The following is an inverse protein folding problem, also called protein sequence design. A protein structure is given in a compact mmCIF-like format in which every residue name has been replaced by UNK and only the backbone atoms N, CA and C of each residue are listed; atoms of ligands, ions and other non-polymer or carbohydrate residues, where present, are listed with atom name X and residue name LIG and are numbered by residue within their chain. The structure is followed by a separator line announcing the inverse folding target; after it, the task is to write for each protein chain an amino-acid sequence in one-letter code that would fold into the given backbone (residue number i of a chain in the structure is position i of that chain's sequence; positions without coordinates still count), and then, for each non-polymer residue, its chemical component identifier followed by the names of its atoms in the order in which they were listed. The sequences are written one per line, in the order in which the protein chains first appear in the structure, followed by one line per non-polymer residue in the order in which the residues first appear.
data_IF_909859267309
#
_entry.id   IF_909859267309
#
_cell.length_a   1.000
_cell.length_b   1.000
_cell.length_c   1.000
_cell.angle_alpha   90.00
_cell.angle_beta   90.00
_cell.angle_gamma   90.00
#
_symmetry.space_group_name_H-M   'P 1'
#
loop_
_entity.id
_entity.type
_entity.pdbx_description
1 polymer ?
#
# COMPACT_ATOMS: atom_id res chain seq x y z
N UNK A 1 -1.91 9.75 18.31
CA UNK A 1 -1.49 8.19 18.30
C UNK A 1 -1.14 8.38 16.55
N UNK A 2 -0.06 7.73 17.05
CA UNK A 2 1.13 7.26 15.62
C UNK A 2 1.27 6.00 15.05
N UNK A 3 0.62 5.55 14.10
CA UNK A 3 0.13 4.43 13.98
C UNK A 3 0.53 3.80 12.65
N UNK A 4 1.35 3.17 12.22
CA UNK A 4 1.30 2.33 10.64
C UNK A 4 0.60 0.98 10.66
N UNK A 5 -0.25 0.62 10.01
CA UNK A 5 -0.76 -0.68 9.92
C UNK A 5 -0.77 -1.34 8.62
N UNK A 6 0.89 -2.16 8.60
CA UNK A 6 0.84 -2.47 7.07
C UNK A 6 -0.49 -3.82 7.12
N UNK A 7 -0.91 -3.40 5.81
CA UNK A 7 -1.80 -4.22 5.47
C UNK A 7 -1.00 -5.67 5.14
N UNK A 8 -1.08 -7.08 5.79
CA UNK A 8 -0.80 -8.17 5.60
C UNK A 8 -1.73 -9.14 4.98
N UNK A 9 -2.00 -9.90 4.07
CA UNK A 9 -2.86 -11.06 3.81
C UNK A 9 -2.79 -12.15 4.72
N UNK A 10 -3.47 -12.49 4.97
CA UNK A 10 -3.60 -13.62 5.94
C UNK A 10 -3.06 -15.21 5.25
N UNK A 11 -1.51 -15.90 6.29
CA UNK A 11 -1.18 -17.02 5.79
C UNK A 11 -1.88 -17.64 5.65
N UNK A 12 -2.14 -18.27 4.37
CA UNK A 12 -3.05 -19.71 4.49
C UNK A 12 -4.16 -19.39 4.04
N UNK A 13 -4.68 -17.95 3.12
CA UNK A 13 -5.95 -17.71 2.61
C UNK A 13 -5.76 -18.33 1.48
N UNK A 14 -6.75 -19.49 0.87
CA UNK A 14 -7.26 -19.63 0.15
C UNK A 14 -7.17 -19.17 -1.40
N UNK A 15 -8.03 -17.83 -1.45
CA UNK A 15 -8.02 -16.37 -2.25
C UNK A 15 -6.85 -16.07 -2.58
N UNK A 16 -6.17 -15.15 -1.47
CA UNK A 16 -4.81 -14.84 -1.33
C UNK A 16 -3.53 -15.77 -2.07
N UNK A 17 -3.78 -16.83 -1.95
CA UNK A 17 -2.95 -18.24 -2.29
C UNK A 17 -3.38 -18.33 -4.05
N UNK A 18 -4.37 -18.17 -4.25
CA UNK A 18 -5.10 -17.95 -6.15
C UNK A 18 -4.60 -16.57 -6.82
N UNK A 19 -5.16 -15.75 -5.57
CA UNK A 19 -4.51 -14.43 -6.43
C UNK A 19 -2.95 -14.41 -7.01
N UNK A 20 -2.13 -15.15 -6.13
CA UNK A 20 -0.88 -15.01 -6.10
C UNK A 20 -0.30 -16.45 -6.97
N UNK A 21 -1.63 -17.36 -7.28
CA UNK A 21 -0.91 -18.12 -8.22
C UNK A 21 -1.14 -17.61 -9.69
N UNK A 22 -2.20 -16.97 -9.47
CA UNK A 22 -2.59 -16.18 -10.92
C UNK A 22 -1.33 -15.05 -11.38
N UNK A 23 -1.37 -14.63 -10.10
CA UNK A 23 0.06 -13.58 -10.66
C UNK A 23 1.26 -13.81 -10.62
N UNK A 24 1.28 -15.35 -11.01
CA UNK A 24 2.94 -15.86 -11.05
C UNK A 24 4.09 -14.87 -9.88
N UNK A 25 3.91 -14.81 -8.98
CA UNK A 25 4.61 -13.24 -8.08
C UNK A 25 5.85 -14.51 -7.25
N UNK A 26 6.98 -14.65 -7.51
CA UNK A 26 7.75 -15.07 -6.41
C UNK A 26 7.84 -14.35 -5.14
N UNK A 27 7.83 -15.08 -4.18
CA UNK A 27 8.23 -14.87 -2.70
C UNK A 27 9.56 -14.28 -2.86
N UNK A 28 10.29 -13.20 -1.98
CA UNK A 28 11.30 -12.53 -1.15
C UNK A 28 11.27 -14.38 -0.48
N UNK A 29 13.02 -14.79 0.06
CA UNK A 29 13.11 -15.34 0.68
C UNK A 29 12.78 -15.51 2.37
N UNK A 30 12.02 -16.60 3.13
CA UNK A 30 11.43 -16.17 3.93
C UNK A 30 10.18 -16.24 4.21
N UNK A 31 9.50 -15.42 3.11
CA UNK A 31 7.99 -14.90 3.03
C UNK A 31 6.76 -16.40 3.52
N UNK A 32 7.64 -17.63 3.22
CA UNK A 32 7.04 -18.53 3.95
C UNK A 32 6.51 -18.98 5.32
N UNK A 33 7.46 -18.80 6.02
CA UNK A 33 7.98 -18.41 7.47
C UNK A 33 6.84 -17.72 8.21
N UNK A 34 5.85 -18.43 8.94
CA UNK A 34 4.90 -17.75 9.53
C UNK A 34 6.01 -17.21 11.28
N UNK A 35 5.82 -15.72 10.83
CA UNK A 35 6.62 -15.21 12.09
C UNK A 35 5.94 -15.40 13.10
N UNK A 36 5.49 -15.53 14.49
CA UNK A 36 4.69 -15.29 15.55
C UNK A 36 4.06 -13.45 16.00
N UNK A 37 4.33 -12.87 15.10
CA UNK A 37 3.59 -11.80 14.99
C UNK A 37 2.73 -11.02 14.07
N UNK A 38 1.73 -12.04 14.21
CA UNK A 38 0.32 -11.68 14.05
C UNK A 38 -0.48 -10.97 14.36
N UNK A 39 0.17 -9.91 15.16
CA UNK A 39 -0.40 -8.24 15.46
C UNK A 39 -0.65 -7.56 14.04
N UNK A 40 -0.12 -7.73 13.11
CA UNK A 40 -0.43 -7.09 11.90
C UNK A 40 -1.83 -7.76 10.93
N UNK A 41 -2.93 -7.53 11.43
CA UNK A 41 -4.26 -7.47 11.16
C UNK A 41 -5.16 -8.64 10.82
N UNK A 42 -5.96 -9.25 11.26
CA UNK A 42 -7.58 -9.56 10.50
C UNK A 42 -8.73 -9.13 10.58
N UNK A 43 -9.13 -8.32 9.64
CA UNK A 43 -10.52 -7.85 9.26
C UNK A 43 -10.91 -9.48 8.57
N UNK A 44 -11.94 -9.64 9.22
CA UNK A 44 -12.85 -11.02 8.21
C UNK A 44 -12.71 -10.80 7.11
N UNK A 45 -12.25 -12.02 6.25
CA UNK A 45 -12.39 -11.86 4.72
C UNK A 45 -13.63 -11.68 4.00
N UNK A 46 -14.94 -11.99 4.91
CA UNK A 46 -16.35 -11.48 4.69
C UNK A 46 -16.36 -10.14 4.48
N UNK A 47 -15.69 -9.37 5.20
CA UNK A 47 -16.06 -8.13 4.99
C UNK A 47 -15.25 -7.26 3.71
N UNK A 48 -14.00 -8.13 3.01
CA UNK A 48 -13.41 -7.51 2.26
C UNK A 48 -14.23 -6.24 1.13
N UNK A 49 -15.96 -6.63 0.54
CA UNK A 49 -16.56 -5.91 -0.13
C UNK A 49 -16.76 -4.92 0.54
N UNK A 50 -17.19 -4.83 1.96
CA UNK A 50 -17.26 -3.84 2.78
C UNK A 50 -16.64 -2.24 2.32
N UNK A 51 -15.19 -2.81 2.50
CA UNK A 51 -13.84 -1.79 2.42
C UNK A 51 -13.20 -1.87 0.40
N UNK A 52 -13.43 -0.85 0.08
CA UNK A 52 -12.69 -1.10 -1.38
C UNK A 52 -11.71 -0.73 -1.69
N UNK A 53 -11.11 -0.03 -0.52
CA UNK A 53 -9.84 0.28 -0.70
C UNK A 53 -8.68 -0.84 0.00
N UNK A 54 -9.56 -2.18 -0.02
CA UNK A 54 -8.54 -3.36 0.47
C UNK A 54 -8.04 -3.54 -1.05
N UNK A 55 -8.22 -4.04 -2.04
CA UNK A 55 -7.87 -3.80 -3.68
C UNK A 55 -6.63 -2.60 -3.42
N UNK A 56 -6.06 -2.07 -3.36
CA UNK A 56 -4.88 -1.57 -3.14
C UNK A 56 -4.21 -1.37 -2.00
N UNK A 57 -4.45 -2.69 -0.99
CA UNK A 57 -3.88 -2.55 0.17
C UNK A 57 -4.24 -1.52 1.50
N UNK A 58 -5.01 -0.80 1.75
CA UNK A 58 -5.42 -0.21 2.27
C UNK A 58 -6.84 -0.05 3.02
N UNK A 59 -7.60 -1.07 3.01
CA UNK A 59 -8.53 -1.62 3.61
C UNK A 59 -8.83 -1.10 5.31
N UNK A 60 -7.18 -1.65 5.75
CA UNK A 60 -7.29 -1.32 7.56
C UNK A 60 -7.36 0.24 7.45
N UNK A 61 -6.43 0.95 7.17
CA UNK A 61 -6.66 2.20 7.30
C UNK A 61 -8.34 2.95 6.53
N UNK A 62 -8.65 2.59 5.73
CA UNK A 62 -10.70 2.67 5.43
C UNK A 62 -11.07 2.06 6.84
N UNK A 63 -11.16 1.34 7.65
CA UNK A 63 -12.13 0.69 8.98
C UNK A 63 -11.53 1.74 10.02
N UNK A 64 -10.32 2.29 10.12
CA UNK A 64 -9.69 2.84 10.66
C UNK A 64 -10.59 4.27 10.60
N UNK A 65 -10.86 4.78 9.17
CA UNK A 65 -11.40 6.18 9.00
C UNK A 65 -12.82 6.28 9.59
N UNK A 66 -13.13 5.30 8.99
CA UNK A 66 -15.01 4.78 9.20
C UNK A 66 -15.43 4.69 10.60
N UNK A 67 -14.44 3.71 11.30
CA UNK A 67 -14.46 4.07 12.64
C UNK A 67 -14.81 5.60 13.73
N UNK A 68 -13.53 6.06 13.35
CA UNK A 68 -12.77 7.12 13.83
C UNK A 68 -14.28 8.27 13.38
N UNK A 69 -14.63 8.55 12.59
CA UNK A 69 -15.91 8.88 12.13
C UNK A 69 -17.07 8.44 12.79
N UNK A 70 -17.15 7.64 12.96
CA UNK A 70 -18.55 7.31 13.70
C UNK A 70 -18.09 7.44 15.17
N UNK A 71 -17.39 7.19 15.78
CA UNK A 71 -17.15 7.73 17.40
C UNK A 71 -16.48 9.00 17.84
N UNK A 72 -15.87 9.84 16.68
CA UNK A 72 -15.28 11.19 16.83
C UNK A 72 -15.34 11.46 15.63
N UNK A 73 -16.94 12.20 14.82
CA UNK A 73 -17.00 12.97 14.09
C UNK A 73 -16.16 14.19 13.90
N UNK A 74 -15.50 15.06 14.65
CA UNK A 74 -14.81 16.19 14.71
C UNK A 74 -13.30 15.98 15.11
N UNK A 75 -13.23 14.49 14.89
CA UNK A 75 -11.67 14.73 15.34
C UNK A 75 -10.68 14.44 13.92
N UNK A 76 -9.49 15.32 13.42
CA UNK A 76 -8.72 15.52 12.73
C UNK A 76 -7.77 14.36 13.22
N UNK A 77 -7.41 13.86 11.95
CA UNK A 77 -6.56 12.35 12.00
C UNK A 77 -5.66 12.62 11.30
N UNK A 78 -4.19 11.84 11.49
CA UNK A 78 -2.63 12.21 11.23
C UNK A 78 -2.17 11.03 10.91
N UNK A 79 -1.72 10.54 10.06
CA UNK A 79 -1.29 9.19 9.80
C UNK A 79 -0.16 9.49 8.58
N UNK A 80 0.90 8.51 9.12
CA UNK A 80 2.11 8.45 7.75
C UNK A 80 1.92 7.22 7.22
N UNK A 81 2.35 7.53 5.85
CA UNK A 81 2.50 5.95 4.86
C UNK A 81 3.56 6.16 4.22
N UNK A 82 4.43 4.45 3.84
CA UNK A 82 4.76 4.35 2.76
C UNK A 82 4.78 4.98 1.37
N UNK A 83 3.75 5.83 0.87
CA UNK A 83 2.89 6.28 -0.51
C UNK A 83 3.31 5.09 -1.31
N UNK A 84 3.57 4.26 -1.62
CA UNK A 84 4.50 3.07 -2.87
C UNK A 84 3.21 3.32 -3.18
N UNK A 85 1.37 3.24 -3.09
CA UNK A 85 0.46 3.51 -3.95
C UNK A 85 0.22 4.58 -4.48
N UNK A 86 1.22 5.60 -4.47
CA UNK A 86 0.82 6.95 -4.91
C UNK A 86 0.09 7.97 -3.73
N UNK A 87 0.56 8.98 -3.73
CA UNK A 87 -0.32 10.10 -2.98
C UNK A 87 -2.02 10.03 -3.15
N UNK A 88 -1.91 10.54 -4.37
CA UNK A 88 -3.22 10.42 -4.91
C UNK A 88 -4.23 9.94 -4.29
N UNK A 89 -3.80 8.20 -4.19
CA UNK A 89 -4.72 7.14 -3.76
C UNK A 89 -4.94 7.16 -2.45
N UNK A 90 -4.00 7.83 -1.25
CA UNK A 90 -4.15 7.88 -0.11
C UNK A 90 -5.36 9.42 -0.08
N UNK A 91 -5.34 10.21 -0.98
CA UNK A 91 -6.11 11.35 -0.59
C UNK A 91 -7.65 10.75 -1.26
N UNK A 92 -7.60 9.91 -1.52
CA UNK A 92 -8.48 9.56 -1.78
C UNK A 92 -9.43 8.72 -1.00
N UNK A 93 -8.75 7.66 -0.44
CA UNK A 93 -8.79 7.18 0.88
C UNK A 93 -9.55 8.38 2.21
N UNK A 94 -8.79 9.38 2.64
CA UNK A 94 -9.14 10.38 3.26
C UNK A 94 -10.61 10.71 3.04
N UNK A 95 -10.51 11.40 0.94
CA UNK A 95 -12.43 11.65 0.74
C UNK A 95 -13.32 10.95 0.81
N UNK A 96 -13.45 9.56 0.66
CA UNK A 96 -14.08 8.58 0.54
C UNK A 96 -14.96 8.75 2.20
N UNK A 97 -13.88 9.11 3.34
CA UNK A 97 -14.56 8.57 4.57
C UNK A 97 -14.40 10.23 5.01
N UNK A 98 -14.78 10.85 4.16
CA UNK A 98 -15.71 11.86 5.54
C UNK A 98 -14.28 12.87 6.04
N UNK A 99 -13.19 12.75 5.16
CA UNK A 99 -11.91 14.01 5.47
C UNK A 99 -11.87 14.70 4.35
N UNK A 100 -11.36 16.32 4.34
CA UNK A 100 -9.90 16.64 3.40
C UNK A 100 -8.96 16.38 3.92
N UNK A 101 -8.18 15.37 3.04
CA UNK A 101 -7.01 15.61 3.18
C UNK A 101 -5.60 16.64 2.93
N UNK A 102 -4.71 16.92 3.95
CA UNK A 102 -3.50 17.57 3.50
C UNK A 102 -2.28 17.04 3.82
N UNK A 103 -1.38 17.22 2.73
CA UNK A 103 0.15 16.60 2.77
C UNK A 103 0.71 17.41 3.51
N UNK A 104 1.21 17.10 5.24
CA UNK A 104 2.15 17.84 5.83
C UNK A 104 3.17 17.64 5.71
N UNK A 105 3.77 16.74 5.60
CA UNK A 105 5.44 16.52 5.71
C UNK A 105 5.89 15.28 4.38
N UNK A 106 7.09 15.55 3.40
CA UNK A 106 7.15 14.07 2.44
C UNK A 106 8.41 14.23 2.37
N UNK A 107 9.12 12.58 2.39
CA UNK A 107 10.43 12.58 2.08
C UNK A 107 10.66 11.54 1.57
N UNK A 108 11.58 11.44 0.24
CA UNK A 108 11.90 9.99 -0.27
C UNK A 108 12.92 9.28 0.33
N UNK A 109 12.67 7.84 0.79
CA UNK A 109 13.46 7.03 1.67
C UNK A 109 14.11 5.57 0.38
N UNK A 110 15.21 5.28 0.61
CA UNK A 110 15.64 4.46 0.04
C UNK A 110 14.65 2.87 0.49
N UNK A 111 14.21 2.48 -0.66
CA UNK A 111 13.51 1.14 -0.69
C UNK A 111 14.52 0.07 0.24
N UNK A 112 14.13 -0.32 1.51
CA UNK A 112 14.78 -1.49 2.09
C UNK A 112 14.94 -2.79 1.17
N UNK A 113 16.29 -3.54 1.01
CA UNK A 113 16.58 -4.65 0.30
C UNK A 113 15.21 -5.85 0.67
N UNK A 114 15.06 -5.66 2.35
CA UNK A 114 14.12 -6.87 2.96
C UNK A 114 12.81 -6.50 2.96
N UNK A 115 12.16 -5.08 2.37
CA UNK A 115 10.62 -5.01 2.42
C UNK A 115 10.20 -5.37 0.76
N UNK A 116 9.40 -6.42 0.85
CA UNK A 116 8.63 -6.83 -0.24
C UNK A 116 7.78 -6.12 -1.13
N UNK A 117 8.03 -5.84 -2.35
CA UNK A 117 7.39 -5.03 -3.39
C UNK A 117 6.44 -5.92 -4.30
N UNK A 118 6.12 -7.26 -3.93
CA UNK A 118 5.84 -8.25 -4.85
C UNK A 118 3.92 -7.49 -5.07
N UNK A 119 3.81 -7.52 -3.80
CA UNK A 119 2.01 -6.69 -3.78
C UNK A 119 1.85 -5.74 -5.10
N UNK A 120 2.54 -4.82 -4.77
CA UNK A 120 2.81 -3.81 -6.28
C UNK A 120 2.78 -4.12 -7.21
N UNK A 121 3.95 -5.16 -7.09
CA UNK A 121 3.97 -5.25 -9.02
C UNK A 121 2.41 -6.88 -9.08
N UNK A 122 2.34 -7.09 -8.42
CA UNK A 122 0.72 -7.79 -8.75
C UNK A 122 -0.32 -7.10 -9.16
N UNK A 123 -0.37 -6.42 -8.38
CA UNK A 123 -2.01 -5.10 -8.46
C UNK A 123 -1.73 -3.81 -9.33
N UNK A 124 -0.31 -3.88 -10.33
CA UNK A 124 0.11 -3.39 -11.44
C UNK A 124 -0.43 -4.84 -12.71
N UNK A 125 0.29 -5.80 -12.51
CA UNK A 125 -0.12 -6.54 -13.27
C UNK A 125 -1.61 -7.06 -13.55
N UNK A 126 -2.34 -6.61 -12.29
CA UNK A 126 -3.79 -6.85 -12.62
C UNK A 126 -4.91 -5.88 -13.48
N UNK A 127 -4.25 -4.81 -13.43
CA UNK A 127 -4.90 -3.21 -14.11
C UNK A 127 -4.11 -3.89 -15.71
N UNK A 128 -3.27 -4.23 -16.03
CA UNK A 128 -2.83 -4.31 -17.23
C UNK A 128 -3.89 -5.09 -18.04
N UNK A 129 -3.74 -4.69 -19.11
CA UNK A 129 -4.75 -4.79 -20.13
C UNK A 129 -6.42 -4.48 -20.15
N UNK A 130 -6.68 -3.93 -18.49
CA UNK A 130 -8.51 -3.53 -18.36
C UNK A 130 -8.83 -2.04 -19.01
N UNK A 131 -7.23 -1.59 -19.36
CA UNK A 131 -7.67 -0.29 -20.04
C UNK A 131 -8.09 0.96 -18.64
N UNK A 132 -7.21 0.48 -18.06
CA UNK A 132 -6.99 1.47 -16.76
C UNK A 132 -5.73 1.52 -16.26
N UNK A 133 -5.06 0.61 -17.03
CA UNK A 133 -3.33 0.66 -17.07
C UNK A 133 -2.90 2.26 -17.03
N UNK A 134 -3.18 3.19 -17.87
CA UNK A 134 -2.57 4.66 -16.89
C UNK A 134 -3.02 4.70 -16.42
N UNK A 135 -4.09 4.87 -15.71
CA UNK A 135 -4.99 5.62 -14.69
C UNK A 135 -4.00 5.21 -12.88
N UNK A 136 -3.09 4.11 -13.13
CA UNK A 136 -2.65 3.43 -11.90
C UNK A 136 -1.31 2.88 -11.94
N UNK A 137 -0.46 3.61 -11.39
CA UNK A 137 1.00 2.95 -11.40
C UNK A 137 1.45 3.30 -9.55
N UNK A 138 2.04 2.43 -9.60
CA UNK A 138 2.87 2.49 -8.19
C UNK A 138 3.69 3.90 -8.10
N UNK A 139 3.81 4.38 -6.98
CA UNK A 139 4.78 4.96 -6.69
C UNK A 139 6.52 4.81 -6.68
N UNK A 140 6.80 4.49 -7.39
CA UNK A 140 8.61 3.61 -7.06
C UNK A 140 9.24 5.09 -7.95
N UNK A 141 10.99 4.95 -7.31
CA UNK A 141 11.72 5.79 -8.09
C UNK A 141 13.38 5.52 -8.03
N UNK A 142 13.59 5.95 -9.16
CA UNK A 142 15.11 5.27 -9.44
C UNK A 142 16.34 6.06 -9.05
N UNK A 143 15.78 7.17 -8.58
CA UNK A 143 16.66 8.45 -7.40
C UNK A 143 16.38 8.74 -6.67
N UNK A 144 17.23 8.90 -5.69
CA UNK A 144 17.20 10.04 -4.24
C UNK A 144 16.48 11.35 -4.34
N UNK A 145 16.12 12.11 -5.19
CA UNK A 145 15.41 12.67 -5.47
C UNK A 145 13.60 12.91 -5.62
N UNK A 146 13.71 11.80 -5.77
CA UNK A 146 12.42 11.26 -6.26
C UNK A 146 11.90 11.75 -7.72
N UNK A 147 12.83 12.22 -8.71
CA UNK A 147 12.48 12.81 -9.68
C UNK A 147 11.82 11.84 -11.45
N UNK A 148 12.72 10.86 -11.22
CA UNK A 148 12.83 9.45 -12.02
C UNK A 148 11.55 8.67 -11.44
N UNK A 149 10.53 8.99 -11.77
CA UNK A 149 9.66 8.12 -11.60
C UNK A 149 9.37 6.38 -12.06
N UNK A 150 9.44 5.66 -11.60
CA UNK A 150 9.30 4.17 -11.86
C UNK A 150 7.69 3.27 -11.42
N UNK A 151 7.63 2.43 -12.42
CA UNK A 151 6.54 1.78 -11.64
C UNK A 151 6.94 0.79 -10.97
N UNK A 152 6.14 -0.41 -10.38
CA UNK A 152 6.64 -1.37 -9.16
C UNK A 152 6.92 -2.33 -10.05
N UNK A 153 6.65 -2.88 -11.37
CA UNK A 153 7.26 -3.27 -12.41
C UNK A 153 8.20 -2.90 -13.15
N UNK A 154 8.63 -2.27 -12.85
CA UNK A 154 9.79 -1.80 -13.19
C UNK A 154 10.78 -1.58 -12.40
N UNK A 155 10.25 -1.38 -11.35
CA UNK A 155 11.46 -1.61 -9.65
C UNK A 155 11.80 -3.11 -9.61
N UNK A 156 10.51 -3.92 -9.87
CA UNK A 156 11.33 -5.43 -9.89
C UNK A 156 12.22 -5.67 -10.48
N UNK A 157 12.19 -5.05 -12.35
CA UNK A 157 12.90 -5.85 -13.09
C UNK A 157 14.21 -5.24 -12.71
N UNK A 158 14.53 -4.29 -12.14
CA UNK A 158 15.79 -3.78 -11.91
C UNK A 158 16.30 -4.37 -10.51
N UNK A 159 15.41 -4.24 -9.56
CA UNK A 159 15.99 -5.36 -8.59
C UNK A 159 16.26 -6.99 -8.86
N UNK A 160 15.67 -7.74 -9.76
CA UNK A 160 15.44 -8.86 -10.46
C UNK A 160 16.85 -8.88 -11.07
N UNK A 161 17.46 -7.95 -11.91
CA UNK A 161 18.87 -7.09 -12.87
C UNK A 161 20.06 -7.73 -11.48
N UNK A 162 19.53 -6.24 -10.68
CA UNK A 162 20.67 -6.12 -9.56
C UNK A 162 19.59 -6.06 -8.59
N UNK A 163 20.25 -6.90 -7.40
CA UNK A 163 19.54 -7.18 -6.07
C UNK A 163 20.36 -6.12 -4.99
N UNK A 164 21.09 -4.80 -5.04
CA UNK A 164 21.19 -3.31 -5.06
C UNK A 164 21.01 -2.36 -5.47
N UNK A 165 20.10 -2.43 -6.37
CA UNK A 165 19.67 -1.69 -6.81
C UNK A 165 18.61 -0.48 -6.03
N UNK A 166 19.28 0.89 -6.45
CA UNK A 166 18.77 1.59 -5.53
C UNK A 166 17.47 2.07 -5.94
N UNK A 167 16.04 1.32 -5.07
CA UNK A 167 14.77 1.85 -5.42
C UNK A 167 14.56 3.01 -4.00
N UNK A 168 13.67 3.94 -4.79
CA UNK A 168 13.20 4.72 -3.64
C UNK A 168 11.63 4.95 -3.27
N UNK A 169 11.16 5.12 -2.55
CA UNK A 169 9.70 5.61 -2.31
C UNK A 169 9.43 6.86 -1.35
N UNK A 170 8.49 7.20 -1.84
CA UNK A 170 7.87 8.63 -0.79
C UNK A 170 7.29 8.11 0.31
N UNK A 171 7.90 8.39 1.93
CA UNK A 171 7.24 8.53 3.37
C UNK A 171 6.68 9.69 3.13
N UNK A 172 5.10 9.57 3.71
CA UNK A 172 4.53 11.07 3.78
C UNK A 172 3.82 11.55 5.14
N UNK A 173 3.40 12.27 6.21
CA UNK A 173 2.40 12.38 6.81
C UNK A 173 1.38 13.36 5.89
N UNK A 174 0.12 12.66 6.35
CA UNK A 174 -1.28 13.15 5.75
C UNK A 174 -2.11 13.20 6.91
N UNK A 175 -2.73 14.62 6.77
CA UNK A 175 -3.40 15.44 7.84
C UNK A 175 -5.21 15.34 7.22
N UNK A 176 -6.24 14.41 8.12
CA UNK A 176 -7.61 14.29 7.26
C UNK A 176 -8.12 15.36 8.08
N UNK A 177 -8.70 16.33 8.06
CA UNK A 177 -9.73 17.35 8.73
C UNK A 177 -11.05 17.03 8.08
N UNK A 178 -12.06 16.83 9.08
CA UNK A 178 -13.42 16.39 8.96
C UNK A 178 -14.36 17.42 8.06
N UNK A 179 -14.66 16.64 7.03
CA UNK A 179 -16.01 17.73 6.58
C UNK A 179 -16.91 17.03 7.40
#
# INVERSE_FOLDING_TARGET
MIGCLPQVACPGDERFDAFRRSSRTKLGDGAEERDDDHIAHYYPWTDFDDFPFNAVGLGLNEALLRRLRSCAPGAEVILNFGARVGVPVLFDLFEANGYKPEKLQAQIVRQHAGTDISFFVALERSLGGTGFDKDFTCAFYSDAGGTCHISATEAQAMIDADSEAAIFHEVCTIRGCPI
#
